data_IF_489921978992
#
_entry.id   IF_489921978992
#
_cell.length_a   1.000
_cell.length_b   1.000
_cell.length_c   1.000
_cell.angle_alpha   90.00
_cell.angle_beta   90.00
_cell.angle_gamma   90.00
#
_symmetry.space_group_name_H-M   'P 1'
#
loop_
_entity.id
_entity.type
_entity.pdbx_description
1 polymer ?
#
# COMPACT_ATOMS: atom_id res chain seq x y z
N UNK A 1 19.25 1.94 2.09
CA UNK A 1 18.88 3.01 2.09
C UNK A 1 17.06 2.96 2.46
N UNK A 2 16.23 3.63 3.06
CA UNK A 2 15.25 3.15 3.00
C UNK A 2 14.58 3.45 1.96
N UNK A 3 13.34 3.01 1.33
CA UNK A 3 12.47 3.01 0.57
C UNK A 3 10.91 4.71 0.30
N UNK A 4 11.37 5.00 -0.43
CA UNK A 4 10.45 6.15 0.22
C UNK A 4 9.04 5.56 -0.14
N UNK A 5 7.85 6.29 0.59
CA UNK A 5 6.71 5.75 0.47
C UNK A 5 5.88 5.52 -1.49
N UNK A 6 6.92 6.63 -1.73
CA UNK A 6 6.77 5.92 -3.46
C UNK A 6 7.03 4.87 -4.18
N UNK A 7 7.76 4.72 -3.45
CA UNK A 7 8.69 2.99 -4.18
C UNK A 7 7.71 1.88 -3.20
N UNK A 8 7.33 2.24 -2.63
CA UNK A 8 6.84 0.94 -1.73
C UNK A 8 5.84 1.01 -2.22
N UNK A 9 5.00 1.88 -2.47
CA UNK A 9 3.34 2.34 -3.35
C UNK A 9 3.73 0.85 -4.36
N UNK A 10 4.49 1.59 -5.43
CA UNK A 10 4.89 1.05 -6.15
C UNK A 10 5.12 -0.69 -6.49
N UNK A 11 5.73 -1.22 -5.11
CA UNK A 11 6.22 -2.28 -4.69
C UNK A 11 5.37 -3.50 -5.08
N UNK A 12 4.12 -2.79 -4.00
CA UNK A 12 2.50 -3.41 -3.55
C UNK A 12 1.92 -3.24 -4.90
N UNK A 13 1.61 -2.80 -5.79
CA UNK A 13 1.24 -2.34 -7.05
C UNK A 13 1.57 -3.69 -7.24
N UNK A 14 2.63 -3.91 -7.60
CA UNK A 14 3.73 -4.59 -8.41
C UNK A 14 3.03 -6.63 -7.72
N UNK A 15 3.21 -6.48 -7.09
CA UNK A 15 2.28 -7.84 -5.97
C UNK A 15 1.50 -7.93 -5.86
N UNK A 16 0.20 -7.38 -6.66
CA UNK A 16 -1.10 -7.71 -6.49
C UNK A 16 -1.82 -6.48 -5.35
N UNK A 17 -1.09 -5.91 -4.77
CA UNK A 17 -2.16 -4.90 -3.90
C UNK A 17 -2.71 -3.84 -4.80
N UNK A 18 -3.79 -3.53 -4.17
CA UNK A 18 -4.64 -2.41 -4.67
C UNK A 18 -4.79 -1.15 -3.50
N UNK A 19 -5.06 0.20 -4.35
CA UNK A 19 -4.87 0.72 -3.27
C UNK A 19 -6.59 1.29 -3.45
N UNK A 20 -7.02 1.35 -1.57
CA UNK A 20 -8.51 1.59 -1.23
C UNK A 20 -8.44 2.90 -0.50
N UNK A 21 -9.94 3.61 -0.86
CA UNK A 21 -9.68 4.80 -0.25
C UNK A 21 -10.16 4.39 1.38
N UNK A 22 -9.85 4.94 2.36
CA UNK A 22 -10.07 4.84 4.02
C UNK A 22 -9.32 5.33 5.14
N UNK A 23 -7.98 5.80 4.47
CA UNK A 23 -7.23 6.34 5.03
C UNK A 23 -7.47 7.31 5.83
N UNK A 24 -7.05 7.92 7.21
CA UNK A 24 -6.87 8.80 7.81
C UNK A 24 -5.60 9.73 7.57
N UNK A 25 -6.11 11.05 6.91
CA UNK A 25 -4.66 11.99 6.94
C UNK A 25 -3.74 11.47 5.73
N UNK A 26 -2.63 10.79 5.68
CA UNK A 26 -1.80 10.73 4.58
C UNK A 26 -1.31 8.97 4.44
N UNK A 27 -1.99 8.82 5.82
CA UNK A 27 -2.43 7.33 5.64
C UNK A 27 -2.90 6.68 4.07
N UNK A 28 -2.46 5.55 3.34
CA UNK A 28 -3.21 5.25 2.39
C UNK A 28 -2.89 3.76 2.69
N UNK A 29 -4.06 2.99 2.59
CA UNK A 29 -4.25 1.49 2.80
C UNK A 29 -4.33 0.59 1.27
N UNK A 30 -3.58 -0.19 1.44
CA UNK A 30 -3.52 -1.55 0.21
C UNK A 30 -4.16 -3.02 0.67
N UNK A 31 -4.50 -3.52 -0.35
CA UNK A 31 -5.23 -4.95 -0.13
C UNK A 31 -4.74 -5.78 -1.38
N UNK A 32 -4.43 -6.52 -0.91
CA UNK A 32 -4.43 -7.80 -1.69
C UNK A 32 -5.35 -8.64 -1.37
N UNK A 33 -5.77 -9.12 -2.39
CA UNK A 33 -7.54 -9.87 -2.81
C UNK A 33 -6.94 -11.49 -3.09
N UNK A 34 -5.43 -11.71 -3.56
CA UNK A 34 -5.46 -12.90 -3.87
C UNK A 34 -5.19 -13.84 -2.08
N UNK A 35 -4.42 -13.02 -1.47
CA UNK A 35 -4.18 -13.27 -0.33
C UNK A 35 -4.46 -13.05 0.95
N UNK A 36 -5.70 -12.10 0.63
CA UNK A 36 -6.74 -11.55 1.47
C UNK A 36 -5.84 -10.50 2.69
N UNK A 37 -4.65 -10.36 2.23
CA UNK A 37 -3.83 -9.39 3.12
C UNK A 37 -4.02 -8.30 3.09
N UNK A 38 -3.67 -7.49 4.12
CA UNK A 38 -3.66 -6.02 3.64
C UNK A 38 -2.47 -5.07 4.32
N UNK A 39 -2.33 -3.86 3.85
CA UNK A 39 -1.07 -3.15 4.76
C UNK A 39 -1.64 -1.53 4.48
N UNK A 40 -0.82 -0.88 5.43
CA UNK A 40 -0.84 0.91 5.45
C UNK A 40 0.64 1.25 5.48
N UNK A 41 0.35 2.05 3.80
CA UNK A 41 1.62 2.68 4.12
C UNK A 41 2.21 4.12 4.48
N UNK A 42 2.21 4.70 5.44
CA UNK A 42 2.34 6.15 6.10
C UNK A 42 3.12 7.46 5.02
N UNK A 43 2.30 7.71 4.74
CA UNK A 43 2.68 9.04 3.42
C UNK A 43 4.03 10.33 4.36
#
# INVERSE_FOLDING_TARGET
>A
MPMTSTEMIKLLLKNGFKQIPGGKGSHKKFINQSTGKFTVVPD
#
